data_IF_897667480392
#
_entry.id   IF_897667480392
#
_cell.length_a   1.000
_cell.length_b   1.000
_cell.length_c   1.000
_cell.angle_alpha   90.00
_cell.angle_beta   90.00
_cell.angle_gamma   90.00
#
_symmetry.space_group_name_H-M   'P 1'
#
loop_
_entity.id
_entity.type
_entity.pdbx_description
1 polymer ?
#
# COMPACT_ATOMS: atom_id res chain seq x y z
N UNK A 1 -10.83 7.49 -5.34
CA UNK A 1 -10.98 7.88 -6.64
C UNK A 1 -10.47 7.01 -7.23
N UNK A 2 -10.89 6.31 -8.53
CA UNK A 2 -10.60 5.41 -9.32
C UNK A 2 -9.36 5.81 -10.73
N UNK A 3 -8.71 5.18 -10.74
CA UNK A 3 -7.76 5.51 -11.84
C UNK A 3 -7.59 4.08 -12.59
N UNK A 4 -7.91 4.00 -13.77
CA UNK A 4 -8.06 2.86 -14.92
C UNK A 4 -7.42 3.00 -16.21
N UNK A 5 -6.98 2.30 -16.60
CA UNK A 5 -6.73 2.19 -18.37
C UNK A 5 -8.05 0.94 -18.59
N UNK A 6 -8.24 1.28 -19.41
CA UNK A 6 -9.87 0.16 -19.76
C UNK A 6 -9.18 -0.76 -21.34
N UNK A 7 -8.67 -0.56 -21.63
CA UNK A 7 -8.69 -1.41 -23.21
C UNK A 7 -6.75 -1.94 -23.07
N UNK A 8 -6.22 -2.40 -23.63
CA UNK A 8 -4.88 -3.48 -23.94
C UNK A 8 -4.38 -2.36 -24.37
N UNK A 9 -2.90 -2.32 -24.22
CA UNK A 9 -1.89 -1.50 -25.33
C UNK A 9 -2.47 0.35 -24.59
N UNK A 10 -3.08 0.43 -23.78
CA UNK A 10 -3.56 1.65 -23.57
C UNK A 10 -2.91 1.84 -21.84
N UNK A 11 -2.74 3.10 -21.59
CA UNK A 11 -2.31 3.35 -20.09
C UNK A 11 -3.08 4.68 -19.41
N UNK A 12 -3.10 4.55 -18.40
CA UNK A 12 -3.49 5.51 -17.66
C UNK A 12 -2.41 6.31 -16.61
N UNK A 13 -1.96 7.13 -16.46
CA UNK A 13 -1.09 8.43 -15.99
C UNK A 13 -1.93 9.37 -14.91
N UNK A 14 -1.57 9.42 -13.46
CA UNK A 14 -2.17 10.73 -12.69
C UNK A 14 -0.79 10.89 -11.73
N UNK A 15 -0.61 12.13 -11.89
CA UNK A 15 0.29 12.60 -11.04
C UNK A 15 -0.56 13.68 -10.11
N UNK A 16 -0.41 13.62 -8.82
CA UNK A 16 -0.69 14.61 -7.77
C UNK A 16 -0.67 14.72 -6.51
N UNK A 17 -0.47 16.18 -6.04
CA UNK A 17 0.04 16.74 -4.53
C UNK A 17 -1.22 17.47 -3.75
N UNK A 18 -0.87 17.14 -2.74
CA UNK A 18 -1.52 17.92 -1.75
C UNK A 18 -3.38 17.72 -1.67
N UNK A 19 -3.28 16.35 -2.54
CA UNK A 19 -4.68 16.23 -2.54
C UNK A 19 -5.18 14.94 -1.49
N UNK A 20 -6.62 15.00 -1.32
CA UNK A 20 -7.17 14.10 -0.28
C UNK A 20 -8.79 13.25 -1.28
N UNK A 21 -8.53 12.25 -0.94
CA UNK A 21 -9.47 11.11 -0.76
C UNK A 21 -10.35 10.49 0.03
N UNK A 22 -11.74 10.36 0.74
CA UNK A 22 -12.11 9.75 1.87
C UNK A 22 -13.04 9.24 1.32
N UNK A 23 -13.38 7.88 2.51
CA UNK A 23 -14.48 7.05 1.87
C UNK A 23 -14.56 6.53 0.20
N UNK A 24 -15.44 5.09 0.73
CA UNK A 24 -15.47 4.66 -0.60
C UNK A 24 -14.80 3.34 -0.49
N UNK A 25 -15.02 2.27 -1.59
CA UNK A 25 -14.43 1.30 -1.51
C UNK A 25 -12.82 1.32 -0.87
N UNK A 26 -11.96 2.45 -1.84
CA UNK A 26 -10.73 2.43 -1.33
C UNK A 26 -10.84 3.89 -2.21
N UNK A 27 -9.80 4.74 -1.11
CA UNK A 27 -9.57 6.05 -1.37
C UNK A 27 -9.00 6.33 -2.30
N UNK A 28 -8.19 5.59 -2.82
CA UNK A 28 -7.25 5.86 -4.08
C UNK A 28 -6.85 4.46 -4.46
N UNK A 29 -7.62 3.85 -5.64
CA UNK A 29 -7.76 2.91 -6.83
C UNK A 29 -7.06 3.32 -8.02
N UNK A 30 -5.88 2.16 -8.20
CA UNK A 30 -5.58 1.96 -9.64
C UNK A 30 -5.78 0.37 -9.86
N UNK A 31 -6.38 0.24 -11.19
CA UNK A 31 -6.84 -1.08 -11.48
C UNK A 31 -6.82 -0.80 -12.88
N UNK A 32 -6.53 -2.16 -13.80
CA UNK A 32 -6.72 -2.36 -15.21
C UNK A 32 -5.91 -2.50 -15.60
N UNK A 33 -5.31 -2.19 -17.00
CA UNK A 33 -4.13 -2.20 -17.27
C UNK A 33 -2.76 -1.84 -17.39
N UNK A 34 -1.85 -1.32 -17.85
CA UNK A 34 -0.86 -0.40 -17.44
C UNK A 34 -1.18 0.77 -16.86
N UNK A 35 -0.77 1.26 -15.48
CA UNK A 35 -0.85 2.54 -14.57
C UNK A 35 0.13 2.81 -13.80
N UNK A 36 0.11 4.18 -13.93
CA UNK A 36 1.39 4.70 -13.29
C UNK A 36 1.18 6.11 -12.70
N UNK A 37 0.67 6.02 -11.27
CA UNK A 37 0.57 6.91 -10.07
C UNK A 37 1.41 7.23 -9.32
N UNK A 38 1.83 8.80 -9.24
CA UNK A 38 2.60 9.36 -8.24
C UNK A 38 1.75 10.42 -7.40
N UNK A 39 2.03 10.15 -6.34
CA UNK A 39 1.46 11.04 -5.17
C UNK A 39 2.27 11.87 -4.32
N UNK A 40 1.99 12.72 -4.22
CA UNK A 40 3.01 13.69 -3.37
C UNK A 40 2.21 14.34 -1.81
N UNK A 41 2.23 13.84 -0.72
CA UNK A 41 1.50 14.53 0.26
C UNK A 41 -0.18 14.40 0.13
N UNK A 42 -0.70 13.50 -0.44
CA UNK A 42 -1.66 12.72 -0.78
C UNK A 42 -2.07 12.22 0.79
N UNK A 43 -3.53 12.43 0.79
CA UNK A 43 -4.25 11.44 2.28
C UNK A 43 -5.40 11.01 1.12
N UNK A 44 -5.39 9.43 1.78
CA UNK A 44 -6.27 8.41 1.61
C UNK A 44 -6.98 7.50 3.36
N UNK A 45 -8.04 8.22 3.14
CA UNK A 45 -8.57 7.17 4.36
C UNK A 45 -10.27 6.81 4.34
N UNK A 46 -10.71 6.19 5.77
CA UNK A 46 -11.97 5.80 5.87
C UNK A 46 -12.57 5.31 4.87
N UNK A 47 -12.07 4.58 4.10
CA UNK A 47 -12.49 3.53 3.06
C UNK A 47 -12.88 2.78 3.37
N UNK A 48 -13.82 1.61 3.09
CA UNK A 48 -13.80 0.53 3.08
C UNK A 48 -13.51 -0.57 2.73
N UNK A 49 -12.20 -0.44 2.09
CA UNK A 49 -11.01 -1.15 1.84
C UNK A 49 -9.77 -0.22 1.88
N UNK A 50 -8.64 -0.06 0.86
CA UNK A 50 -7.39 0.68 1.62
C UNK A 50 -7.57 2.13 1.10
N UNK A 51 -6.52 2.67 2.05
CA UNK A 51 -6.34 4.41 1.41
C UNK A 51 -5.97 4.40 0.09
N UNK A 52 -4.78 3.52 -0.27
CA UNK A 52 -4.23 3.36 -1.47
C UNK A 52 -3.89 2.18 -1.87
N UNK A 53 -4.99 1.46 -2.43
CA UNK A 53 -5.40 0.26 -3.64
C UNK A 53 -4.80 -0.18 -4.79
N UNK A 54 -3.56 -0.52 -5.11
CA UNK A 54 -2.85 -0.89 -6.26
C UNK A 54 -3.25 -2.43 -6.90
N UNK A 55 -3.77 -2.84 -8.11
CA UNK A 55 -3.84 -3.90 -8.77
C UNK A 55 -3.70 -3.38 -10.18
N UNK A 56 -3.11 -4.86 -10.86
CA UNK A 56 -2.94 -4.84 -12.19
C UNK A 56 -3.43 -6.36 -12.74
N UNK A 57 -4.08 -5.53 -13.88
CA UNK A 57 -4.50 -7.60 -14.83
C UNK A 57 -2.90 -8.22 -14.67
N UNK A 58 -3.51 -9.74 -14.73
CA UNK A 58 -2.40 -10.62 -14.83
C UNK A 58 -1.21 -10.10 -15.64
N UNK A 59 0.17 -10.31 -15.59
CA UNK A 59 0.87 -9.99 -16.40
C UNK A 59 1.06 -8.16 -16.63
N UNK A 60 0.35 -7.75 -16.38
CA UNK A 60 0.42 -6.18 -16.07
C UNK A 60 1.12 -5.26 -15.54
N UNK A 61 2.44 -4.87 -15.21
CA UNK A 61 2.75 -4.38 -14.00
C UNK A 61 2.41 -2.61 -14.57
N UNK A 62 1.56 -2.53 -13.48
CA UNK A 62 1.68 -0.96 -13.08
C UNK A 62 2.18 -0.79 -11.89
N UNK A 63 2.14 0.39 -11.48
CA UNK A 63 3.31 1.54 -10.29
C UNK A 63 2.43 2.48 -10.04
N UNK A 64 2.58 2.43 -8.53
CA UNK A 64 2.40 3.34 -7.66
C UNK A 64 3.46 3.95 -6.90
N UNK A 65 3.82 5.51 -6.72
CA UNK A 65 4.83 6.02 -6.01
C UNK A 65 3.75 7.04 -5.21
N UNK A 66 4.22 6.54 -3.72
CA UNK A 66 3.88 7.22 -2.47
C UNK A 66 4.86 8.45 -1.59
N UNK A 67 4.78 9.64 -1.96
CA UNK A 67 5.91 10.39 -1.43
C UNK A 67 4.68 11.10 -0.34
N UNK A 68 5.29 10.87 1.10
CA UNK A 68 5.08 11.96 2.31
C UNK A 68 3.61 11.43 2.25
N UNK A 69 3.37 10.57 1.66
CA UNK A 69 1.13 10.44 1.45
C UNK A 69 0.81 9.92 3.13
N UNK A 70 -0.73 9.85 3.44
CA UNK A 70 -1.22 9.28 4.61
C UNK A 70 -2.35 8.30 3.74
N UNK A 71 -2.36 7.25 4.32
CA UNK A 71 -3.08 5.57 4.54
C UNK A 71 -3.64 6.20 6.39
N UNK A 72 -5.32 6.71 6.63
CA UNK A 72 -5.62 6.31 7.41
C UNK A 72 -7.17 6.31 7.58
N UNK A 73 -7.13 4.82 8.83
CA UNK A 73 -8.76 4.79 9.19
C UNK A 73 -9.13 4.01 8.34
N UNK A 74 -8.65 3.48 7.57
CA UNK A 74 -9.11 2.38 6.52
C UNK A 74 -9.56 1.29 6.93
N UNK A 75 -10.72 0.43 6.72
CA UNK A 75 -11.42 -0.86 7.05
C UNK A 75 -10.71 -2.16 6.89
N UNK A 76 -9.37 -1.46 5.58
CA UNK A 76 -8.25 -2.85 5.59
C UNK A 76 -6.88 -2.26 5.36
N UNK A 77 -5.84 -1.94 4.72
CA UNK A 77 -4.68 -1.29 4.46
C UNK A 77 -4.82 -0.13 4.56
N UNK A 78 -3.82 0.34 5.18
CA UNK A 78 -3.06 1.95 4.66
C UNK A 78 -2.80 1.67 2.85
N UNK A 79 -2.15 1.08 2.82
CA UNK A 79 -1.73 0.86 1.53
C UNK A 79 -1.55 -0.54 1.26
N UNK A 80 -1.49 -1.27 -0.48
CA UNK A 80 -1.72 -2.62 -0.57
C UNK A 80 -1.42 -2.02 -2.25
N UNK A 81 -0.04 -3.33 -2.40
CA UNK A 81 0.24 -3.30 -3.99
C UNK A 81 -0.32 -4.58 -3.76
N UNK A 82 -1.17 -5.33 -5.44
CA UNK A 82 -1.75 -6.57 -5.45
C UNK A 82 -0.90 -7.35 -6.66
N UNK A 83 -0.64 -8.86 -6.68
CA UNK A 83 -0.68 -9.46 -8.31
C UNK A 83 0.54 -8.90 -8.60
N UNK A 84 1.19 -8.37 -9.85
CA UNK A 84 2.50 -8.38 -10.76
C UNK A 84 2.51 -6.82 -10.93
N UNK A 85 2.20 -6.05 -9.72
CA UNK A 85 2.62 -4.64 -9.50
C UNK A 85 3.66 -4.40 -8.59
N UNK A 86 3.97 -3.11 -8.45
CA UNK A 86 4.96 -2.50 -7.86
C UNK A 86 4.44 -0.60 -6.97
N UNK A 87 4.83 -1.15 -6.16
CA UNK A 87 4.90 0.37 -5.26
C UNK A 87 5.89 0.45 -4.68
N UNK A 88 6.02 2.17 -4.59
CA UNK A 88 7.17 2.77 -4.07
C UNK A 88 6.67 3.62 -2.75
N UNK A 89 6.85 3.62 -1.70
CA UNK A 89 6.45 4.69 -0.46
C UNK A 89 7.95 4.92 0.01
N UNK A 90 7.89 6.59 0.38
CA UNK A 90 9.08 7.46 0.52
C UNK A 90 8.29 8.49 1.55
N UNK A 91 8.19 8.03 2.78
CA UNK A 91 7.83 8.90 4.30
C UNK A 91 6.49 8.70 4.44
N UNK A 92 5.91 9.15 5.06
CA UNK A 92 4.73 9.37 5.04
C UNK A 92 4.11 8.98 6.86
N UNK A 93 2.84 8.70 6.74
CA UNK A 93 1.97 8.38 7.53
C UNK A 93 0.82 7.28 7.34
N UNK A 94 0.92 6.00 8.03
CA UNK A 94 0.18 5.07 7.69
C UNK A 94 -0.61 4.42 9.37
N UNK A 95 -1.70 4.78 9.54
CA UNK A 95 -2.22 4.17 11.29
C UNK A 95 -3.49 4.18 11.24
N UNK A 96 -3.76 3.23 12.04
CA UNK A 96 -4.99 3.54 12.66
C UNK A 96 -6.18 2.42 11.63
N UNK A 97 -5.36 1.86 10.93
CA UNK A 97 -6.37 1.05 9.89
C UNK A 97 -6.63 -0.74 10.41
N UNK A 98 -7.61 -0.87 10.09
CA UNK A 98 -8.00 -2.13 10.43
C UNK A 98 -7.23 -3.71 10.40
N UNK A 99 -6.40 -3.85 9.20
CA UNK A 99 -5.33 -4.81 8.88
C UNK A 99 -4.45 -3.90 9.58
N UNK A 100 -3.26 -4.10 8.09
CA UNK A 100 -1.81 -3.40 8.07
C UNK A 100 -1.74 -1.91 7.72
N UNK A 101 -0.63 -1.37 8.21
CA UNK A 101 0.01 -0.16 7.55
C UNK A 101 -0.05 -0.08 6.41
N UNK A 102 0.56 -1.40 5.82
CA UNK A 102 0.88 -1.59 4.60
C UNK A 102 0.83 -3.15 4.26
N UNK A 103 0.36 -3.43 3.25
CA UNK A 103 0.36 -4.96 2.73
C UNK A 103 0.70 -5.54 1.20
N UNK A 104 1.77 -6.51 1.11
CA UNK A 104 1.88 -6.34 -0.37
C UNK A 104 1.56 -7.92 -0.70
N UNK A 105 0.90 -8.42 -1.49
CA UNK A 105 -0.06 -9.24 -1.80
C UNK A 105 0.40 -10.13 -3.36
N UNK A 106 0.09 -11.24 -3.32
CA UNK A 106 0.32 -12.05 -4.27
C UNK A 106 2.18 -12.13 -4.71
N UNK A 107 2.42 -11.91 -5.92
CA UNK A 107 3.63 -11.33 -6.82
C UNK A 107 4.19 -9.92 -6.78
N UNK A 108 3.65 -8.94 -5.65
CA UNK A 108 3.82 -7.61 -6.02
C UNK A 108 5.12 -7.18 -5.21
N UNK A 109 5.86 -6.10 -5.48
CA UNK A 109 6.84 -5.83 -5.12
C UNK A 109 6.57 -4.58 -4.47
N UNK A 110 7.26 -4.03 -3.52
CA UNK A 110 7.37 -3.14 -2.75
C UNK A 110 8.60 -2.48 -2.11
N UNK A 111 8.71 -1.01 -2.24
CA UNK A 111 9.98 -0.30 -1.29
C UNK A 111 9.37 0.67 -0.84
N UNK A 112 9.82 0.29 0.61
CA UNK A 112 9.35 1.44 1.66
C UNK A 112 10.53 1.81 2.21
N UNK A 113 10.62 3.59 2.24
CA UNK A 113 11.76 3.98 2.89
C UNK A 113 11.07 4.99 3.55
N UNK A 114 11.33 5.14 4.99
CA UNK A 114 11.38 6.59 5.68
C UNK A 114 10.14 6.61 6.18
N UNK A 115 9.22 5.74 6.09
CA UNK A 115 7.56 5.94 6.34
C UNK A 115 7.37 5.62 7.94
N UNK A 116 6.32 5.95 8.45
CA UNK A 116 5.41 5.89 10.04
C UNK A 116 4.50 4.76 10.28
N UNK A 117 4.54 3.73 10.98
CA UNK A 117 3.42 2.79 10.87
C UNK A 117 2.87 2.78 11.91
N UNK A 118 1.61 2.98 12.41
CA UNK A 118 1.21 3.65 13.76
C UNK A 118 -0.23 2.78 14.03
N UNK A 119 -0.73 2.28 15.67
CA UNK A 119 -1.66 1.90 15.69
C UNK A 119 -2.76 1.02 14.74
N UNK A 120 -1.87 0.26 13.52
CA UNK A 120 -2.60 -0.69 12.94
C UNK A 120 -2.89 -1.78 13.73
N UNK A 121 -4.05 -2.73 12.55
CA UNK A 121 -4.11 -3.56 13.57
C UNK A 121 -5.80 -3.80 14.21
N UNK A 122 -6.27 -2.83 13.82
CA UNK A 122 -7.14 -2.35 15.07
C UNK A 122 -8.48 -3.87 15.51
N UNK A 123 -8.55 -4.32 14.18
CA UNK A 123 -9.54 -5.42 14.10
C UNK A 123 -8.85 -6.24 14.86
N UNK A 124 -7.86 -6.82 14.98
CA UNK A 124 -7.36 -8.10 15.38
C UNK A 124 -7.31 -9.56 15.02
N UNK A 125 -7.87 -9.84 13.88
CA UNK A 125 -8.59 -10.64 12.92
C UNK A 125 -7.10 -11.88 12.70
N UNK A 126 -6.41 -11.46 12.26
CA UNK A 126 -5.07 -12.15 11.49
C UNK A 126 -3.98 -11.48 12.02
N UNK A 127 -3.02 -12.65 12.45
CA UNK A 127 -1.56 -12.11 13.71
C UNK A 127 -0.40 -11.72 12.14
N UNK A 128 -0.98 -12.09 11.38
CA UNK A 128 -0.05 -11.53 10.09
C UNK A 128 -0.01 -10.30 9.93
N UNK A 129 -0.84 -9.58 10.05
CA UNK A 129 -0.80 -8.05 10.48
C UNK A 129 -0.47 -7.12 11.45
N UNK A 130 -0.53 -5.68 10.62
CA UNK A 130 0.12 -5.18 11.91
C UNK A 130 1.17 -3.76 11.14
N UNK A 131 2.04 -3.93 11.03
CA UNK A 131 3.11 -2.54 10.53
C UNK A 131 2.85 -2.87 9.48
N UNK A 132 3.62 -3.97 8.56
CA UNK A 132 4.32 -4.31 7.16
C UNK A 132 3.80 -5.60 6.96
N UNK A 133 3.47 -6.21 5.98
CA UNK A 133 3.00 -7.57 5.67
C UNK A 133 3.03 -7.54 4.33
N UNK A 134 4.32 -8.52 4.15
CA UNK A 134 4.49 -9.12 3.04
C UNK A 134 4.03 -10.72 2.97
N UNK A 135 2.92 -10.72 2.12
CA UNK A 135 1.83 -12.12 1.86
C UNK A 135 2.35 -12.55 0.52
N UNK A 136 2.22 -13.95 0.68
CA UNK A 136 1.93 -14.81 -0.60
C UNK A 136 3.86 -15.06 -1.04
N UNK A 137 4.17 -14.52 -2.31
CA UNK A 137 5.64 -14.75 -3.11
C UNK A 137 5.81 -12.99 -3.32
N UNK A 138 4.91 -11.78 -2.68
CA UNK A 138 5.67 -11.02 -2.17
C UNK A 138 6.87 -10.64 -1.86
N UNK A 139 7.56 -9.50 -2.28
CA UNK A 139 8.84 -9.56 -2.04
C UNK A 139 9.71 -7.46 -1.71
N UNK A 140 10.34 -7.33 -1.31
CA UNK A 140 10.76 -5.60 -1.36
C UNK A 140 11.66 -5.35 -0.65
N UNK A 141 11.80 -4.55 -0.18
CA UNK A 141 12.57 -3.42 0.74
C UNK A 141 12.31 -2.50 1.70
N UNK A 142 12.75 -2.84 2.66
CA UNK A 142 12.15 -1.39 4.15
C UNK A 142 12.94 -1.42 4.75
N UNK A 143 12.99 0.24 4.66
CA UNK A 143 14.49 0.94 5.26
C UNK A 143 14.13 2.34 5.70
N UNK A 144 14.40 2.19 7.00
CA UNK A 144 14.41 3.60 7.94
C UNK A 144 12.88 3.68 8.44
N UNK A 145 12.17 2.61 8.17
CA UNK A 145 11.18 3.15 9.31
C UNK A 145 10.63 3.20 10.52
N UNK A 146 9.72 3.72 10.89
CA UNK A 146 9.37 3.97 11.93
C UNK A 146 7.72 3.16 12.47
N UNK A 147 7.50 1.86 13.70
CA UNK A 147 6.84 0.98 13.67
C UNK A 147 6.32 1.95 15.45
N UNK A 148 5.14 1.73 15.54
CA UNK A 148 4.44 2.69 16.74
C UNK A 148 3.11 2.02 17.47
N UNK A 149 3.35 1.18 18.01
CA UNK A 149 1.99 0.52 18.81
C UNK A 149 1.08 0.50 17.64
N UNK A 150 1.76 -0.77 16.85
CA UNK A 150 0.92 -1.85 16.14
C UNK A 150 0.39 -2.86 17.19
N UNK A 151 -0.70 -3.33 16.83
CA UNK A 151 -1.10 -4.25 18.06
C UNK A 151 -0.81 -5.33 17.29
N UNK A 152 -0.20 -5.81 15.95
CA UNK A 152 0.37 -6.99 14.97
C UNK A 152 1.57 -6.99 14.91
N UNK A 153 1.68 -7.76 14.23
CA UNK A 153 3.48 -8.33 14.05
C UNK A 153 3.82 -6.77 12.97
N UNK A 154 4.61 -6.39 13.97
CA UNK A 154 5.63 -5.28 13.22
C UNK A 154 5.81 -5.17 11.35
N UNK A 155 6.82 -6.07 11.27
CA UNK A 155 6.87 -6.87 10.26
C UNK A 155 6.87 -8.12 9.82
N UNK A 156 6.03 -8.66 9.27
CA UNK A 156 5.67 -9.66 8.55
C UNK A 156 6.25 -9.87 7.47
N UNK A 157 6.78 -11.41 7.04
CA UNK A 157 6.64 -11.98 5.93
C UNK A 157 6.35 -13.30 5.34
N UNK A 158 5.79 -13.67 4.59
CA UNK A 158 6.04 -15.34 3.95
C UNK A 158 7.01 -15.69 3.75
N UNK A 159 7.71 -15.07 2.83
CA UNK A 159 8.81 -15.34 2.40
C UNK A 159 10.18 -14.63 2.79
N UNK A 160 10.74 -14.73 4.14
CA UNK A 160 12.06 -13.79 4.61
C UNK A 160 12.67 -13.31 3.16
N UNK A 161 13.18 -14.51 2.77
CA UNK A 161 14.60 -14.42 1.79
C UNK A 161 14.32 -13.38 0.51
N UNK A 162 12.74 -12.77 0.11
CA UNK A 162 12.22 -12.33 -0.81
C UNK A 162 12.41 -10.70 0.02
N UNK A 163 12.43 -10.30 1.21
CA UNK A 163 12.71 -9.20 2.06
C UNK A 163 13.95 -8.81 2.30
N UNK A 164 14.01 -7.79 2.25
CA UNK A 164 15.67 -6.96 2.99
C UNK A 164 15.10 -6.00 3.98
N UNK A 165 15.55 -5.70 4.97
CA UNK A 165 15.02 -5.17 6.44
C UNK A 165 16.44 -4.22 6.26
N UNK A 166 16.34 -3.12 6.62
CA UNK A 166 17.21 -2.19 7.18
C UNK A 166 16.49 -1.03 7.88
N UNK A 167 17.51 -0.44 9.11
CA UNK A 167 17.04 0.21 9.67
C UNK A 167 17.78 1.66 9.57
#
# INVERSE_FOLDING_TARGET
MLIRAEKENTSAHLVGSDCTAWYGESAWRVVGYKSETVLTRCEGGYAENDGFNLHGRKDVKSTMRLVECRGIGNEDEGASPHDDTEMFIEGGLYADNQYSGFASVGNAYAEITGATFRNNHTARKDPTEGGISFKGKSRGKVTGVKMENNVGTAIYSANPATLTIKN
#
